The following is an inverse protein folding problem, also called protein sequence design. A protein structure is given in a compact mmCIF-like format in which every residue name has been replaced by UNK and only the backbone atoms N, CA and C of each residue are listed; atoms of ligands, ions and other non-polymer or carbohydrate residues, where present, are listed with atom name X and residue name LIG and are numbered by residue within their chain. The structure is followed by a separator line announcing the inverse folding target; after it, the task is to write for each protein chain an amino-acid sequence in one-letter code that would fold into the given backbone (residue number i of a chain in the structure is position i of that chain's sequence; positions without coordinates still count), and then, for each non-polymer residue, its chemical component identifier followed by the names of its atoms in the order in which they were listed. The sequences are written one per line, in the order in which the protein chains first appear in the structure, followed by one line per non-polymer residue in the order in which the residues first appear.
data_IF_184135692820
#
_entry.id   IF_184135692820
#
_cell.length_a   1.000
_cell.length_b   1.000
_cell.length_c   1.000
_cell.angle_alpha   90.00
_cell.angle_beta   90.00
_cell.angle_gamma   90.00
#
_symmetry.space_group_name_H-M   'P 1'
#
loop_
_entity.id
_entity.type
_entity.pdbx_description
1 polymer ?
#
# COMPACT_ATOMS: atom_id res chain seq x y z
N UNK A 1 12.45 20.80 -22.69
CA UNK A 1 12.94 20.25 -21.59
C UNK A 1 10.93 19.61 -21.60
N UNK A 2 11.06 18.29 -22.61
CA UNK A 2 9.54 16.99 -22.35
C UNK A 2 9.21 17.03 -21.12
N UNK A 3 8.03 16.50 -20.78
CA UNK A 3 7.77 15.81 -19.33
C UNK A 3 8.70 14.02 -19.36
N UNK A 4 8.33 13.88 -20.42
CA UNK A 4 9.22 12.39 -20.64
C UNK A 4 10.71 12.51 -20.14
N UNK A 5 11.41 13.94 -20.76
CA UNK A 5 12.81 13.48 -20.47
C UNK A 5 13.00 14.31 -18.75
N UNK A 6 12.43 14.80 -17.96
CA UNK A 6 12.29 14.77 -16.70
C UNK A 6 11.97 13.47 -15.95
N UNK A 7 11.36 12.50 -16.35
CA UNK A 7 10.65 11.52 -15.98
C UNK A 7 12.11 10.48 -15.75
N UNK A 8 12.77 10.73 -17.07
CA UNK A 8 14.09 9.35 -17.42
C UNK A 8 15.16 9.95 -16.38
N UNK A 9 15.12 11.15 -15.66
CA UNK A 9 15.79 11.73 -14.53
C UNK A 9 15.77 10.88 -13.41
N UNK A 10 14.36 10.42 -12.84
CA UNK A 10 14.11 9.22 -11.75
C UNK A 10 14.03 7.85 -11.63
N UNK A 11 14.54 7.33 -12.47
CA UNK A 11 14.88 6.13 -12.94
C UNK A 11 13.65 5.19 -12.40
N UNK A 12 12.34 5.42 -12.76
CA UNK A 12 11.67 4.22 -13.03
C UNK A 12 11.46 3.81 -14.21
N UNK A 13 11.34 2.96 -14.66
CA UNK A 13 10.73 2.04 -15.83
C UNK A 13 9.43 3.09 -16.71
N UNK A 14 9.12 3.38 -17.57
CA UNK A 14 7.82 3.33 -18.04
C UNK A 14 6.81 2.61 -17.47
N UNK A 15 6.97 1.24 -17.99
CA UNK A 15 5.80 0.17 -17.14
C UNK A 15 5.61 0.58 -15.63
N UNK A 16 6.96 0.51 -15.01
CA UNK A 16 6.60 1.11 -13.78
C UNK A 16 6.24 1.76 -12.78
N UNK A 17 5.91 2.50 -14.20
CA UNK A 17 5.15 4.21 -12.98
C UNK A 17 3.70 3.98 -14.03
N UNK A 18 3.13 3.77 -14.52
CA UNK A 18 2.09 3.22 -15.33
C UNK A 18 1.58 2.54 -14.28
N UNK A 19 1.91 1.06 -13.76
CA UNK A 19 1.76 0.27 -12.73
C UNK A 19 1.81 1.09 -11.57
N UNK A 20 2.14 1.61 -11.13
CA UNK A 20 2.20 2.23 -9.94
C UNK A 20 1.06 3.35 -9.91
N UNK A 21 1.04 4.32 -11.08
CA UNK A 21 -0.42 5.11 -10.73
C UNK A 21 -1.40 4.03 -11.18
N UNK A 22 -2.00 2.87 -11.66
CA UNK A 22 -3.08 2.18 -11.55
C UNK A 22 -2.86 1.75 -10.54
N UNK A 23 -1.99 1.44 -9.43
CA UNK A 23 -2.16 0.60 -8.01
C UNK A 23 -2.64 1.76 -7.38
N UNK A 24 -2.14 3.04 -7.25
CA UNK A 24 -2.57 4.17 -6.31
C UNK A 24 -3.81 4.83 -6.77
N UNK A 25 -4.38 4.80 -8.21
CA UNK A 25 -5.85 5.36 -8.25
C UNK A 25 -6.69 3.82 -7.81
N UNK A 26 -6.39 2.88 -7.83
CA UNK A 26 -7.19 1.85 -7.19
C UNK A 26 -7.16 1.63 -6.12
N UNK A 27 -6.76 1.97 -5.20
CA UNK A 27 -6.03 2.41 -3.71
C UNK A 27 -5.42 3.75 -3.09
N UNK A 28 -7.54 4.80 -3.26
CA UNK A 28 -6.84 6.00 -2.81
C UNK A 28 -5.70 6.38 -1.14
N UNK A 29 -6.24 5.18 -0.30
CA UNK A 29 -5.86 5.51 1.09
C UNK A 29 -4.41 5.57 0.57
N UNK A 30 -3.71 4.41 -0.03
CA UNK A 30 -2.28 4.19 -0.34
C UNK A 30 -1.73 5.55 -0.80
N UNK A 31 -2.50 5.97 -1.81
CA UNK A 31 -1.76 7.29 -2.14
C UNK A 31 -1.40 8.43 -1.40
N UNK A 32 -3.01 8.37 -0.42
CA UNK A 32 -2.28 9.50 1.08
C UNK A 32 -1.61 9.62 1.86
N UNK A 33 -0.99 7.86 2.16
CA UNK A 33 -0.18 7.40 2.70
C UNK A 33 0.85 7.99 2.37
N UNK A 34 1.46 7.50 1.43
CA UNK A 34 2.38 7.72 0.63
C UNK A 34 2.99 9.39 0.27
N UNK A 35 1.85 9.99 -0.04
CA UNK A 35 2.03 11.20 0.02
C UNK A 35 2.44 12.55 1.61
N UNK A 36 1.55 11.62 2.68
CA UNK A 36 2.03 12.46 3.62
C UNK A 36 3.00 11.66 4.81
N UNK A 37 4.03 10.74 4.16
CA UNK A 37 5.09 9.85 4.87
C UNK A 37 5.86 10.22 4.55
N UNK A 38 7.06 10.81 5.18
CA UNK A 38 8.23 11.84 4.71
C UNK A 38 9.57 10.22 4.72
N UNK A 39 9.54 8.99 4.95
CA UNK A 39 10.14 7.85 4.76
C UNK A 39 9.15 6.65 4.71
N UNK A 40 10.32 5.77 4.28
CA UNK A 40 9.56 4.34 4.24
C UNK A 40 9.06 3.61 5.84
N UNK A 41 9.11 3.69 7.33
CA UNK A 41 9.24 3.44 8.05
C UNK A 41 7.77 4.02 8.46
N UNK A 42 7.23 5.46 7.92
CA UNK A 42 5.93 6.06 8.36
C UNK A 42 5.30 5.59 7.26
N UNK A 43 5.42 4.87 5.82
CA UNK A 43 4.48 4.41 4.34
C UNK A 43 3.80 3.00 5.56
N UNK A 44 5.06 2.30 5.95
CA UNK A 44 4.61 0.54 6.73
C UNK A 44 3.76 0.98 7.60
N UNK A 45 4.11 1.89 8.73
CA UNK A 45 3.50 2.22 10.02
C UNK A 45 1.71 2.49 9.38
N UNK A 46 1.72 3.59 8.06
CA UNK A 46 0.23 4.20 7.96
C UNK A 46 -0.62 3.01 7.19
N UNK A 47 0.20 2.46 6.36
CA UNK A 47 -0.56 0.65 5.58
C UNK A 47 -0.81 0.07 7.12
N UNK A 48 0.13 -0.37 7.72
CA UNK A 48 -0.54 -0.92 8.88
C UNK A 48 -2.14 -0.54 9.52
N UNK A 49 -1.79 0.37 9.74
CA UNK A 49 -3.24 1.04 10.75
C UNK A 49 -3.86 0.84 9.59
N UNK A 50 -4.15 1.38 8.22
CA UNK A 50 -5.36 1.39 7.05
C UNK A 50 -6.09 -0.04 7.50
N UNK A 51 -4.84 -1.08 7.09
CA UNK A 51 -5.07 -2.30 6.97
C UNK A 51 -6.04 -3.18 8.12
N UNK A 52 -5.24 -2.83 9.60
CA UNK A 52 -6.24 -2.47 11.09
C UNK A 52 -7.62 -1.99 11.54
N UNK A 53 -7.45 -0.89 10.82
CA UNK A 53 -8.82 -0.02 10.52
C UNK A 53 -10.07 -0.95 9.48
N UNK A 54 -9.68 -1.24 8.21
CA UNK A 54 -10.27 -1.74 7.55
C UNK A 54 -10.99 -3.46 8.11
N UNK A 55 -10.60 -3.88 8.88
CA UNK A 55 -10.50 -5.13 9.19
C UNK A 55 -11.05 -5.46 10.90
N UNK A 56 -10.94 -3.88 11.22
CA UNK A 56 -11.79 -3.40 12.46
C UNK A 56 -13.40 -4.33 12.80
N UNK A 57 -14.07 -4.22 11.47
CA UNK A 57 -15.27 -4.43 11.84
C UNK A 57 -15.36 -6.04 11.10
N UNK A 58 -14.61 -6.80 11.11
CA UNK A 58 -14.41 -7.71 10.21
C UNK A 58 -13.73 -9.52 11.50
N UNK A 59 -13.68 -9.23 12.32
CA UNK A 59 -13.49 -10.06 13.93
C UNK A 59 -12.02 -11.18 13.23
N UNK A 60 -13.05 -11.86 12.34
CA UNK A 60 -11.99 -13.36 11.97
C UNK A 60 -11.21 -12.60 10.77
N UNK A 61 -11.21 -11.91 10.31
CA UNK A 61 -10.18 -11.60 9.25
C UNK A 61 -8.86 -10.75 10.36
N UNK A 62 -9.62 -10.10 11.11
CA UNK A 62 -8.47 -9.16 12.17
C UNK A 62 -7.89 -10.22 13.01
N UNK A 63 -8.44 -11.37 13.82
CA UNK A 63 -7.69 -12.25 14.01
C UNK A 63 -6.74 -12.94 13.28
N UNK A 64 -6.86 -13.73 12.00
CA UNK A 64 -6.24 -14.18 11.02
C UNK A 64 -5.18 -13.15 10.54
N UNK A 65 -5.09 -11.60 10.49
CA UNK A 65 -4.16 -11.02 10.75
C UNK A 65 -3.00 -10.60 11.76
N UNK A 66 -3.78 -11.21 12.28
CA UNK A 66 -3.06 -10.68 13.96
C UNK A 66 -2.49 -12.23 14.26
N UNK A 67 -2.86 -13.39 13.70
CA UNK A 67 -2.11 -14.23 14.20
C UNK A 67 -0.62 -15.00 13.54
N UNK A 68 0.40 -14.88 14.30
CA UNK A 68 1.63 -15.78 14.60
C UNK A 68 1.68 -16.92 13.51
N UNK A 69 0.91 -17.37 13.52
CA UNK A 69 1.01 -18.42 12.33
C UNK A 69 -0.54 -18.99 11.73
N UNK A 70 -0.90 -18.68 10.23
CA UNK A 70 -1.86 -17.90 9.57
C UNK A 70 -2.35 -19.19 9.01
N UNK A 71 -2.75 -20.19 9.50
CA UNK A 71 -3.16 -21.59 8.66
C UNK A 71 -4.68 -21.51 8.11
N UNK A 72 -5.09 -22.56 7.08
CA UNK A 72 -6.29 -22.02 6.53
C UNK A 72 -7.74 -22.47 7.66
N UNK A 73 -7.72 -23.10 8.89
CA UNK A 73 -8.42 -23.10 10.30
C UNK A 73 -8.53 -21.63 10.68
N UNK A 74 -8.15 -20.26 10.20
CA UNK A 74 -7.82 -19.04 10.89
C UNK A 74 -8.64 -18.78 9.45
N UNK A 75 -8.82 -18.88 8.45
CA UNK A 75 -9.69 -18.24 7.14
C UNK A 75 -10.81 -18.67 7.13
N UNK A 76 -11.41 -19.84 7.55
CA UNK A 76 -13.34 -20.13 7.83
C UNK A 76 -13.84 -20.32 8.93
#
# INVERSE_FOLDING_TARGET
MTEIEKLDRIAIDVRSRKLLNQLLDENPEFDIILRNSKNETEVVVGVREWIERTLKDREDAFRFYHARHSGAELFD
#
